data_IF_177434650110
#
_entry.id   IF_177434650110
#
_cell.length_a   1.000
_cell.length_b   1.000
_cell.length_c   1.000
_cell.angle_alpha   90.00
_cell.angle_beta   90.00
_cell.angle_gamma   90.00
#
_symmetry.space_group_name_H-M   'P 1'
#
loop_
_entity.id
_entity.type
_entity.pdbx_description
1 polymer ?
#
# COMPACT_ATOMS: atom_id res chain seq x y z
N UNK A 1 3.55 5.25 42.13
CA UNK A 1 4.74 4.41 41.49
C UNK A 1 4.75 4.05 39.96
N UNK A 2 3.78 3.17 40.37
CA UNK A 2 3.74 2.14 38.94
C UNK A 2 3.16 2.71 37.73
N UNK A 3 2.15 4.38 37.57
CA UNK A 3 1.77 4.62 36.72
C UNK A 3 2.69 5.61 35.99
N UNK A 4 4.29 6.03 36.98
CA UNK A 4 4.86 6.57 36.26
C UNK A 4 6.11 6.04 35.79
N UNK A 5 6.14 4.91 36.27
CA UNK A 5 7.13 3.88 35.60
C UNK A 5 6.41 3.46 33.66
N UNK A 6 4.95 3.65 33.76
CA UNK A 6 4.36 3.14 32.47
C UNK A 6 4.40 4.16 31.70
N UNK A 7 4.42 5.44 32.00
CA UNK A 7 4.62 6.80 31.69
C UNK A 7 5.91 6.97 30.98
N UNK A 8 6.94 6.58 31.90
CA UNK A 8 8.15 6.75 31.65
C UNK A 8 8.58 5.68 30.70
N UNK A 9 8.23 4.88 30.62
CA UNK A 9 8.22 3.50 29.35
C UNK A 9 7.27 3.89 28.02
N UNK A 10 6.43 4.21 28.08
CA UNK A 10 6.17 4.97 26.97
C UNK A 10 6.49 6.53 26.40
N UNK A 11 6.56 7.15 27.34
CA UNK A 11 8.18 8.29 26.74
C UNK A 11 9.52 7.82 26.21
N UNK A 12 9.96 6.31 26.84
CA UNK A 12 11.22 5.96 26.10
C UNK A 12 10.85 5.39 24.42
N UNK A 13 10.10 4.49 24.11
CA UNK A 13 9.67 3.96 23.02
C UNK A 13 9.27 5.08 21.95
N UNK A 14 8.42 6.15 22.61
CA UNK A 14 8.47 7.09 21.61
C UNK A 14 9.22 8.18 21.21
N UNK A 15 10.42 8.09 21.84
CA UNK A 15 11.22 8.60 21.69
C UNK A 15 12.53 8.66 20.21
N UNK A 16 12.13 7.33 20.13
CA UNK A 16 13.18 6.42 19.48
C UNK A 16 12.86 5.84 17.74
N UNK A 17 13.11 7.29 17.25
CA UNK A 17 12.76 6.60 15.77
C UNK A 17 13.88 6.56 15.05
N UNK A 18 13.59 5.75 13.90
CA UNK A 18 14.82 4.86 13.38
C UNK A 18 13.77 4.93 11.70
N UNK A 19 14.63 5.55 10.88
CA UNK A 19 14.81 6.14 9.47
C UNK A 19 15.77 6.04 8.84
N UNK A 20 15.73 5.41 7.06
CA UNK A 20 16.74 5.81 6.21
C UNK A 20 16.66 7.30 5.92
N UNK A 21 15.29 8.23 5.99
CA UNK A 21 15.18 9.58 5.21
C UNK A 21 16.32 10.06 5.35
N UNK A 22 17.08 10.23 6.30
CA UNK A 22 18.66 11.07 6.28
C UNK A 22 20.07 10.75 6.34
N UNK A 23 19.94 9.29 5.78
CA UNK A 23 20.83 8.54 5.79
C UNK A 23 20.65 7.16 4.60
N UNK A 24 21.52 6.45 4.27
CA UNK A 24 21.08 5.16 3.54
C UNK A 24 20.88 3.97 4.30
N UNK A 25 21.15 4.05 5.22
CA UNK A 25 20.90 3.07 6.52
C UNK A 25 19.35 3.45 7.47
N UNK A 26 19.22 2.41 7.89
CA UNK A 26 17.63 3.08 8.56
C UNK A 26 18.46 2.90 10.14
N UNK A 27 18.82 4.31 10.46
CA UNK A 27 19.43 4.29 11.94
C UNK A 27 18.29 5.19 12.64
N UNK A 28 18.40 5.06 14.31
CA UNK A 28 18.04 6.23 14.96
C UNK A 28 18.41 7.53 14.69
N UNK A 29 17.13 8.08 14.15
CA UNK A 29 17.06 9.33 13.93
C UNK A 29 16.69 10.36 15.03
N UNK A 30 17.27 11.46 15.39
CA UNK A 30 15.91 12.75 16.22
C UNK A 30 15.12 13.30 15.70
N UNK A 31 14.09 13.48 16.07
CA UNK A 31 12.40 13.78 15.73
C UNK A 31 13.01 15.51 14.66
N UNK A 32 13.69 16.50 15.15
CA UNK A 32 13.71 17.52 14.72
C UNK A 32 14.25 17.59 13.53
N UNK A 33 15.40 16.65 12.96
CA UNK A 33 16.02 16.92 11.73
C UNK A 33 15.28 16.03 10.86
N UNK A 34 14.34 15.16 11.59
CA UNK A 34 13.52 14.12 10.70
C UNK A 34 12.09 15.20 9.97
N UNK A 35 11.41 16.22 10.87
CA UNK A 35 10.70 16.80 10.60
C UNK A 35 10.93 18.14 9.99
N UNK A 36 12.13 18.12 9.77
CA UNK A 36 12.69 19.19 8.59
C UNK A 36 12.76 18.74 7.24
N UNK A 37 13.29 17.30 7.36
CA UNK A 37 13.73 16.36 6.27
C UNK A 37 12.13 16.75 5.03
N UNK A 38 10.88 16.03 6.56
CA UNK A 38 9.61 15.82 6.02
C UNK A 38 8.88 17.07 5.21
N UNK A 39 9.03 18.12 5.83
CA UNK A 39 8.83 19.11 5.58
C UNK A 39 9.08 20.00 4.28
N UNK A 40 10.26 19.66 3.96
CA UNK A 40 10.86 20.33 2.67
C UNK A 40 10.38 19.51 1.78
N UNK A 41 10.26 17.95 2.10
CA UNK A 41 9.82 17.01 0.90
C UNK A 41 8.27 16.82 0.49
N UNK A 42 7.90 17.41 1.97
CA UNK A 42 5.96 17.37 0.90
C UNK A 42 5.52 18.64 0.56
N UNK A 43 6.57 20.07 0.64
CA UNK A 43 6.75 20.88 -0.60
C UNK A 43 6.09 20.49 -2.26
N UNK A 44 7.82 19.65 -2.18
CA UNK A 44 7.44 18.80 -3.59
C UNK A 44 6.57 17.97 -4.00
N UNK A 45 6.08 16.95 -2.73
CA UNK A 45 4.58 16.52 -2.87
C UNK A 45 3.76 17.09 -3.24
N UNK A 46 3.31 18.26 -2.60
CA UNK A 46 2.35 19.00 -2.80
C UNK A 46 2.26 19.75 -4.11
N UNK A 47 3.06 19.99 -4.90
CA UNK A 47 3.19 20.55 -6.13
C UNK A 47 3.01 19.83 -6.86
N UNK A 48 4.13 18.06 -6.90
CA UNK A 48 3.86 16.97 -7.83
C UNK A 48 2.39 16.53 -7.79
N UNK A 49 1.25 15.85 -6.56
CA UNK A 49 0.70 15.29 -6.77
C UNK A 49 -0.52 16.39 -6.49
N UNK A 50 -0.53 17.63 -6.67
CA UNK A 50 -1.70 18.61 -6.48
C UNK A 50 -2.91 17.94 -5.18
N UNK A 51 -2.05 18.22 -3.96
CA UNK A 51 -2.54 17.19 -2.98
C UNK A 51 -2.57 18.25 -1.50
N UNK A 52 -3.71 18.21 -0.65
CA UNK A 52 -4.22 19.30 -0.47
C UNK A 52 -2.65 19.18 1.07
N UNK A 53 -2.33 20.59 1.32
CA UNK A 53 -0.97 20.97 2.86
C UNK A 53 -1.68 19.91 3.76
N UNK A 54 -0.57 18.74 4.13
CA UNK A 54 -0.64 18.26 5.38
C UNK A 54 0.45 19.17 6.51
N UNK A 55 -0.41 18.70 7.26
CA UNK A 55 0.12 19.22 8.88
C UNK A 55 0.94 18.29 9.36
N UNK A 56 2.31 18.37 9.54
CA UNK A 56 3.23 17.82 10.08
C UNK A 56 3.82 17.81 11.09
N UNK A 57 2.74 17.49 12.23
CA UNK A 57 2.54 17.20 13.65
C UNK A 57 3.32 16.13 14.33
N UNK A 58 3.61 15.70 15.30
CA UNK A 58 4.28 14.53 15.85
C UNK A 58 3.81 13.28 15.44
N UNK A 59 2.87 13.41 15.61
CA UNK A 59 1.59 12.18 15.44
C UNK A 59 1.51 11.23 14.09
N UNK A 60 1.43 12.55 12.74
CA UNK A 60 1.50 12.46 11.24
C UNK A 60 3.09 11.59 11.04
N UNK A 61 4.02 12.49 11.64
CA UNK A 61 5.73 11.61 11.34
C UNK A 61 5.82 10.93 11.92
N UNK A 62 5.24 10.01 13.16
CA UNK A 62 5.23 9.20 13.40
C UNK A 62 4.66 7.81 12.69
N UNK A 63 3.12 8.20 12.08
CA UNK A 63 2.67 7.81 11.39
C UNK A 63 3.36 7.26 9.63
N UNK A 64 4.14 8.82 9.43
CA UNK A 64 4.48 8.84 8.18
C UNK A 64 5.81 7.49 8.07
N UNK A 65 6.38 7.53 9.09
CA UNK A 65 7.54 6.32 9.41
C UNK A 65 6.96 5.20 9.59
N UNK A 66 6.18 4.84 10.01
CA UNK A 66 5.60 3.47 10.19
C UNK A 66 5.27 2.93 8.96
N UNK A 67 4.32 4.10 7.86
CA UNK A 67 3.78 3.41 6.47
C UNK A 67 4.85 3.58 5.89
N UNK A 68 5.96 4.17 5.99
CA UNK A 68 7.22 4.44 4.78
C UNK A 68 8.27 2.69 5.29
N UNK A 69 8.36 2.31 6.47
CA UNK A 69 8.72 1.31 6.89
C UNK A 69 8.42 0.18 6.06
N UNK A 70 6.71 -0.25 5.84
CA UNK A 70 6.40 -0.63 5.33
C UNK A 70 6.30 -1.12 3.86
N UNK A 71 6.25 0.33 3.24
CA UNK A 71 5.78 0.38 2.03
C UNK A 71 7.39 0.53 1.44
N UNK A 72 8.63 0.03 2.24
CA UNK A 72 9.72 -0.35 2.12
C UNK A 72 10.12 -1.87 1.65
N UNK A 73 9.09 -2.49 2.39
CA UNK A 73 9.53 -3.97 2.23
C UNK A 73 8.57 -4.47 0.98
N UNK A 74 8.96 -5.25 0.29
CA UNK A 74 8.08 -6.11 -1.11
C UNK A 74 7.20 -6.64 -0.39
N UNK A 75 5.75 -6.40 -1.24
CA UNK A 75 4.86 -7.12 -0.36
C UNK A 75 4.01 -6.10 0.51
N UNK A 76 4.85 -4.93 1.08
CA UNK A 76 4.29 -4.31 2.17
C UNK A 76 2.77 -3.97 1.55
N UNK A 77 2.20 -4.09 2.23
CA UNK A 77 0.34 -3.54 2.50
C UNK A 77 0.07 -2.58 3.71
N UNK A 78 -0.44 -2.13 4.04
CA UNK A 78 -1.27 -1.35 4.67
C UNK A 78 -2.66 -1.03 5.01
N UNK A 79 -3.39 -1.19 5.87
CA UNK A 79 -4.51 -1.07 6.53
C UNK A 79 -4.89 0.04 7.52
N UNK A 80 -4.85 0.98 7.20
CA UNK A 80 -4.98 2.38 8.06
C UNK A 80 -6.57 2.94 8.78
N UNK A 81 -6.58 2.96 10.08
CA UNK A 81 -8.07 2.63 10.59
C UNK A 81 -7.66 4.62 11.00
N UNK A 82 -8.33 5.22 11.22
CA UNK A 82 -8.77 6.36 11.64
C UNK A 82 -10.11 7.02 11.31
N UNK A 83 -10.49 8.04 12.14
CA UNK A 83 -11.88 8.96 11.66
C UNK A 83 -11.17 9.97 10.40
N UNK A 84 -12.27 10.60 9.62
CA UNK A 84 -12.53 10.61 8.52
C UNK A 84 -11.60 11.77 9.03
N UNK A 85 -11.12 12.55 7.75
CA UNK A 85 -10.25 13.89 7.98
C UNK A 85 -8.40 13.70 8.49
N UNK A 86 -8.28 12.80 9.16
CA UNK A 86 -6.88 12.31 10.24
C UNK A 86 -5.77 12.19 8.78
N UNK A 87 -5.82 12.52 7.54
CA UNK A 87 -4.88 12.97 6.87
C UNK A 87 -4.09 11.34 6.44
N UNK A 88 -4.87 10.41 6.73
CA UNK A 88 -4.22 9.14 6.25
C UNK A 88 -4.12 8.62 5.31
N UNK A 89 -4.80 8.81 4.19
CA UNK A 89 -4.24 8.79 2.80
C UNK A 89 -3.26 9.70 2.12
N UNK A 90 -3.59 11.03 2.41
CA UNK A 90 -2.27 11.44 2.21
C UNK A 90 -1.02 11.78 2.95
N UNK A 91 -0.93 10.97 3.93
CA UNK A 91 0.19 10.50 4.40
C UNK A 91 0.78 8.97 3.98
N UNK A 92 0.22 8.15 3.35
CA UNK A 92 0.42 6.71 2.28
C UNK A 92 1.22 7.26 0.94
N UNK A 93 0.04 8.45 0.24
CA UNK A 93 0.67 8.78 -1.06
C UNK A 93 1.71 9.42 -0.62
N UNK A 94 1.99 10.53 0.45
CA UNK A 94 3.26 11.15 0.67
C UNK A 94 4.58 9.88 0.71
N UNK A 95 4.26 9.03 1.55
CA UNK A 95 5.32 8.01 1.58
C UNK A 95 5.68 6.87 0.71
N UNK A 96 4.42 6.55 -0.35
CA UNK A 96 4.62 5.78 -1.51
C UNK A 96 5.63 7.13 -2.42
N UNK A 97 5.04 8.27 -2.67
CA UNK A 97 6.00 9.20 -3.77
C UNK A 97 7.16 9.59 -3.02
N UNK A 98 7.37 9.32 -1.53
CA UNK A 98 8.64 9.44 -1.22
C UNK A 98 10.02 8.30 -1.62
N UNK A 99 9.08 7.21 -1.81
CA UNK A 99 9.83 5.65 -2.55
C UNK A 99 9.70 5.52 -3.92
N UNK A 100 9.23 6.61 -4.29
CA UNK A 100 9.37 6.65 -6.02
C UNK A 100 8.42 5.23 -6.35
N UNK A 101 7.28 5.14 -5.55
CA UNK A 101 6.07 4.38 -6.01
C UNK A 101 4.90 5.24 -7.03
N UNK A 102 4.48 4.72 -8.09
CA UNK A 102 3.56 5.28 -8.57
C UNK A 102 2.09 4.98 -7.82
N UNK A 103 1.60 6.52 -7.99
CA UNK A 103 0.57 6.37 -7.03
C UNK A 103 -0.79 6.07 -8.31
N UNK A 104 -1.37 5.05 -7.81
CA UNK A 104 -3.33 4.51 -8.05
C UNK A 104 -3.70 5.00 -7.64
N UNK A 105 -5.28 5.40 -8.13
CA UNK A 105 -6.42 5.63 -6.92
C UNK A 105 -7.22 5.02 -7.78
N UNK A 106 -8.50 4.82 -7.56
CA UNK A 106 -9.72 3.92 -7.79
C UNK A 106 -10.74 5.30 -8.15
N UNK A 107 -11.32 5.74 -9.31
CA UNK A 107 -12.41 7.08 -9.08
C UNK A 107 -13.58 6.53 -7.92
N UNK A 108 -14.25 7.45 -7.22
CA UNK A 108 -15.16 7.36 -6.11
C UNK A 108 -16.24 7.84 -7.29
N UNK A 109 -16.78 6.93 -8.08
CA UNK A 109 -18.24 7.32 -8.66
C UNK A 109 -19.55 6.51 -8.57
N UNK A 110 -20.78 6.79 -8.83
CA UNK A 110 -21.40 6.07 -8.71
C UNK A 110 -22.15 5.20 -9.66
N UNK A 111 -21.65 5.71 -11.03
CA UNK A 111 -21.33 4.79 -12.30
C UNK A 111 -20.17 3.59 -11.98
N UNK A 112 -19.51 4.00 -10.95
CA UNK A 112 -18.60 2.69 -11.14
C UNK A 112 -18.64 1.36 -10.84
N UNK A 113 -19.17 0.65 -11.37
CA UNK A 113 -19.46 -1.12 -11.53
C UNK A 113 -18.37 -1.90 -11.57
N UNK A 114 -19.03 -2.86 -11.23
CA UNK A 114 -17.79 -4.76 -11.05
C UNK A 114 -17.13 -4.66 -12.29
N UNK A 115 -17.67 -4.45 -13.59
CA UNK A 115 -16.74 -4.46 -14.97
C UNK A 115 -15.27 -3.54 -15.04
N UNK A 116 -15.74 -1.72 -14.93
CA UNK A 116 -14.99 -0.99 -14.35
C UNK A 116 -13.67 -1.25 -13.82
N UNK A 117 -14.42 -1.97 -12.42
CA UNK A 117 -13.38 -2.39 -11.41
C UNK A 117 -12.45 -3.58 -12.11
N UNK A 118 -12.58 -4.38 -12.74
CA UNK A 118 -12.05 -5.22 -13.10
C UNK A 118 -11.22 -5.39 -14.13
N UNK A 119 -11.62 -3.90 -14.97
CA UNK A 119 -10.82 -3.34 -16.19
C UNK A 119 -9.93 -3.00 -15.90
N UNK A 120 -9.93 -1.84 -14.60
CA UNK A 120 -8.63 -1.31 -14.09
C UNK A 120 -7.85 -2.07 -12.70
N UNK A 121 -8.32 -3.39 -12.58
CA UNK A 121 -7.30 -4.39 -11.90
C UNK A 121 -6.94 -4.50 -13.16
N UNK A 122 -7.35 -5.30 -14.32
CA UNK A 122 -6.39 -5.69 -15.26
C UNK A 122 -5.21 -4.66 -15.62
N UNK A 123 -5.49 -3.85 -15.79
CA UNK A 123 -4.68 -2.47 -15.91
C UNK A 123 -3.18 -2.09 -14.90
N UNK A 124 -4.23 -2.55 -13.92
CA UNK A 124 -3.16 -2.28 -12.99
C UNK A 124 -2.13 -3.63 -12.83
N UNK A 125 -2.70 -4.66 -12.68
CA UNK A 125 -2.00 -6.07 -12.61
C UNK A 125 -0.98 -6.06 -13.93
N UNK A 126 -1.62 -5.51 -14.98
CA UNK A 126 -0.10 -5.56 -16.41
C UNK A 126 0.92 -4.57 -15.87
N UNK A 127 0.30 -3.19 -15.40
CA UNK A 127 1.27 -2.17 -14.93
C UNK A 127 2.59 -2.97 -14.22
N UNK A 128 1.94 -3.90 -13.14
CA UNK A 128 2.90 -4.07 -12.03
C UNK A 128 3.76 -5.47 -12.43
N UNK A 129 3.06 -6.25 -13.02
CA UNK A 129 3.43 -7.82 -13.24
C UNK A 129 4.19 -7.97 -14.66
N UNK A 130 3.75 -7.12 -15.76
CA UNK A 130 4.36 -6.80 -16.74
C UNK A 130 5.35 -5.94 -16.70
N UNK A 131 5.25 -4.73 -16.09
CA UNK A 131 6.05 -4.25 -16.61
C UNK A 131 6.97 -3.59 -15.49
N UNK A 132 6.60 -4.16 -14.65
CA UNK A 132 7.62 -4.47 -13.26
C UNK A 132 7.38 -2.94 -12.42
N UNK A 133 6.50 -2.67 -12.64
CA UNK A 133 6.64 -0.84 -12.13
C UNK A 133 5.58 -0.65 -10.59
N UNK A 134 6.88 -0.05 -9.72
CA UNK A 134 6.30 -0.26 -8.75
C UNK A 134 4.79 0.58 -8.29
N UNK A 135 3.97 -0.05 -7.62
CA UNK A 135 2.90 0.49 -7.74
C UNK A 135 2.23 0.88 -5.81
N UNK A 136 1.51 1.60 -5.63
CA UNK A 136 1.28 2.43 -4.45
C UNK A 136 -0.29 2.53 -5.08
N UNK A 137 -1.36 1.15 -4.45
CA UNK A 137 -2.71 1.46 -4.85
C UNK A 137 -3.56 1.64 -3.47
N UNK A 138 -4.18 3.08 -3.63
CA UNK A 138 -4.69 3.58 -2.68
C UNK A 138 -6.69 3.01 -2.37
N UNK A 139 -6.55 2.65 -1.46
CA UNK A 139 -8.65 2.14 -1.55
C UNK A 139 -8.88 2.87 -0.67
N UNK A 140 -10.26 3.38 -0.34
CA UNK A 140 -10.68 3.85 0.62
C UNK A 140 -12.06 2.71 1.03
N UNK A 141 -12.83 2.57 2.09
CA UNK A 141 -13.74 1.66 2.99
C UNK A 141 -14.65 1.61 1.92
N UNK A 142 -14.88 2.56 1.21
CA UNK A 142 -16.12 2.40 0.68
C UNK A 142 -16.10 2.08 -0.91
N UNK A 143 -14.70 2.22 -1.41
CA UNK A 143 -14.47 1.29 -2.87
C UNK A 143 -15.07 -0.16 -2.43
N UNK A 144 -14.54 -0.66 -1.58
CA UNK A 144 -14.00 -1.80 -1.53
C UNK A 144 -15.61 -2.50 0.03
N UNK A 145 -16.60 -1.75 -0.16
CA UNK A 145 -17.70 -2.22 0.53
C UNK A 145 -18.95 -3.09 -0.39
N UNK A 146 -18.59 -3.37 -1.16
CA UNK A 146 -19.36 -4.70 -2.14
C UNK A 146 -18.39 -5.68 -2.07
N UNK A 147 -18.98 -6.71 -1.74
CA UNK A 147 -18.53 -8.54 -1.01
C UNK A 147 -17.50 -8.68 -2.04
N UNK A 148 -17.75 -8.77 -3.69
CA UNK A 148 -16.96 -9.29 -4.52
C UNK A 148 -15.95 -8.60 -4.37
N UNK A 149 -15.94 -7.06 -4.59
CA UNK A 149 -13.93 -6.60 -4.55
C UNK A 149 -13.49 -6.91 -3.42
N UNK A 150 -13.83 -7.21 -2.61
CA UNK A 150 -13.33 -7.72 -1.25
C UNK A 150 -12.52 -9.08 -1.43
N UNK A 151 -13.62 -9.93 -2.19
CA UNK A 151 -13.05 -11.48 -2.12
C UNK A 151 -11.97 -11.05 -3.31
N UNK A 152 -11.86 -10.63 -4.45
CA UNK A 152 -10.79 -9.84 -5.14
C UNK A 152 -9.63 -9.67 -4.81
N UNK A 153 -9.82 -8.76 -3.36
CA UNK A 153 -8.91 -8.13 -2.91
C UNK A 153 -7.94 -9.42 -2.20
N UNK A 154 -9.06 -10.05 -1.48
CA UNK A 154 -8.49 -11.37 -0.41
C UNK A 154 -7.57 -12.22 -1.44
N UNK A 155 -7.93 -12.77 -2.65
CA UNK A 155 -7.29 -13.31 -3.28
C UNK A 155 -5.78 -13.16 -4.14
N UNK A 156 -5.88 -11.58 -4.16
CA UNK A 156 -4.77 -10.75 -4.49
C UNK A 156 -3.78 -10.67 -3.61
N UNK A 157 -4.06 -10.76 -2.22
CA UNK A 157 -3.34 -10.38 -1.36
C UNK A 157 -2.51 -11.54 -0.93
N UNK A 158 -3.46 -12.90 -1.01
CA UNK A 158 -3.25 -13.93 -0.64
C UNK A 158 -2.09 -14.70 -1.91
N UNK A 159 -2.71 -14.71 -2.87
CA UNK A 159 -1.78 -15.50 -3.98
C UNK A 159 -1.05 -14.37 -4.66
N UNK A 160 -1.18 -13.27 -5.32
CA UNK A 160 -0.83 -11.89 -6.01
C UNK A 160 -1.36 -12.99 -7.41
N UNK A 161 -2.40 -12.93 -7.12
CA UNK A 161 -3.35 -13.16 -8.71
C UNK A 161 -5.07 -13.12 -8.06
N UNK A 162 -5.49 -13.19 -9.53
CA UNK A 162 -6.91 -12.98 -9.27
C UNK A 162 -7.90 -13.97 -10.22
N UNK A 163 -8.24 -15.27 -9.69
CA UNK A 163 -8.95 -16.24 -10.12
C UNK A 163 -10.16 -15.91 -11.40
N UNK A 164 -10.18 -16.01 -12.40
CA UNK A 164 -11.32 -15.55 -13.64
C UNK A 164 -10.77 -14.22 -13.83
N UNK A 165 -9.90 -13.25 -13.64
CA UNK A 165 -9.94 -11.63 -14.32
C UNK A 165 -9.06 -12.04 -15.53
N UNK A 166 -8.10 -12.53 -15.83
CA UNK A 166 -7.46 -12.68 -17.50
C UNK A 166 -8.22 -14.15 -17.89
N UNK A 167 -8.61 -14.04 -19.27
CA UNK A 167 -9.43 -14.87 -19.72
C UNK A 167 -9.65 -15.43 -21.37
N UNK A 168 -9.40 -16.07 -22.08
CA UNK A 168 -9.20 -16.01 -23.73
C UNK A 168 -8.68 -15.33 -23.84
N UNK A 169 -8.75 -14.57 -25.26
CA UNK A 169 -7.55 -13.85 -25.61
C UNK A 169 -7.06 -13.09 -24.80
N UNK A 170 -7.15 -12.27 -23.47
CA UNK A 170 -6.26 -11.46 -23.05
C UNK A 170 -5.30 -12.37 -21.84
N UNK A 171 -5.60 -13.70 -21.73
CA UNK A 171 -4.76 -14.33 -21.06
C UNK A 171 -3.62 -14.99 -22.31
N UNK A 172 -3.59 -15.01 -23.41
CA UNK A 172 -3.12 -15.04 -24.60
C UNK A 172 -1.97 -13.63 -24.68
N UNK A 173 -2.70 -12.80 -24.47
CA UNK A 173 -2.08 -11.52 -24.12
C UNK A 173 -1.54 -11.48 -23.56
N UNK A 174 -1.40 -11.71 -22.02
CA UNK A 174 -1.02 -11.55 -21.19
C UNK A 174 0.80 -12.36 -21.56
N UNK A 175 0.36 -13.73 -21.39
CA UNK A 175 1.62 -15.03 -21.65
C UNK A 175 2.36 -14.39 -22.83
N UNK A 176 2.32 -13.59 -23.95
CA UNK A 176 2.84 -13.13 -24.82
C UNK A 176 3.85 -11.36 -24.38
N UNK A 177 3.57 -10.96 -23.42
CA UNK A 177 3.95 -9.85 -23.13
C UNK A 177 4.72 -10.48 -21.87
N UNK A 178 4.29 -11.54 -21.24
CA UNK A 178 5.22 -11.92 -20.06
C UNK A 178 6.73 -12.38 -20.81
N UNK A 179 6.33 -13.42 -21.98
CA UNK A 179 7.60 -13.68 -22.38
C UNK A 179 8.47 -12.71 -23.24
N UNK A 180 8.01 -11.72 -23.75
CA UNK A 180 8.83 -10.26 -24.21
C UNK A 180 9.52 -10.19 -23.03
N UNK A 181 8.48 -9.82 -21.86
CA UNK A 181 9.40 -9.26 -20.54
C UNK A 181 10.60 -10.25 -19.84
N UNK A 182 10.17 -11.67 -19.97
CA UNK A 182 11.56 -12.52 -19.50
C UNK A 182 12.23 -12.50 -20.52
N UNK A 183 12.41 -12.15 -21.51
CA UNK A 183 13.51 -12.25 -22.74
C UNK A 183 14.51 -10.95 -22.31
N UNK A 184 13.64 -10.10 -21.89
CA UNK A 184 14.12 -8.30 -21.56
C UNK A 184 15.12 -8.89 -20.11
N UNK A 185 14.53 -9.34 -19.52
CA UNK A 185 15.26 -9.50 -18.57
C UNK A 185 16.58 -10.61 -18.27
N UNK A 186 16.28 -10.93 -19.50
CA UNK A 186 17.69 -12.20 -19.50
C UNK A 186 17.14 -13.54 -19.12
N UNK A 187 15.83 -13.70 -18.91
CA UNK A 187 15.27 -15.19 -18.64
C UNK A 187 14.64 -15.99 -19.32
N UNK A 188 15.33 -17.27 -19.69
CA UNK A 188 14.66 -18.69 -20.12
C UNK A 188 13.64 -19.11 -19.61
N UNK A 189 12.17 -18.74 -20.07
CA UNK A 189 10.87 -19.63 -19.57
C UNK A 189 10.11 -19.92 -20.58
N UNK A 190 10.18 -21.27 -20.28
CA UNK A 190 9.35 -22.72 -21.17
C UNK A 190 7.97 -22.48 -21.16
N UNK A 191 7.61 -22.48 -20.17
CA UNK A 191 6.42 -22.81 -19.79
C UNK A 191 5.58 -21.75 -19.39
N UNK A 192 4.34 -21.74 -19.32
CA UNK A 192 3.21 -21.03 -18.97
C UNK A 192 2.88 -20.82 -17.60
N UNK A 193 2.90 -21.98 -16.50
CA UNK A 193 3.16 -21.88 -15.54
C UNK A 193 4.46 -21.14 -14.67
N UNK A 194 5.56 -20.96 -15.26
CA UNK A 194 6.91 -20.04 -14.93
C UNK A 194 6.62 -19.22 -15.84
N UNK A 195 6.08 -18.83 -16.92
CA UNK A 195 5.15 -17.55 -16.75
C UNK A 195 4.40 -16.44 -16.33
N UNK A 196 3.69 -17.55 -15.22
CA UNK A 196 2.65 -16.96 -14.48
C UNK A 196 3.31 -16.39 -12.96
N UNK A 197 4.79 -17.95 -12.93
CA UNK A 197 4.89 -17.24 -11.50
C UNK A 197 6.23 -16.04 -11.34
N UNK A 198 6.60 -15.70 -12.99
CA UNK A 198 7.20 -14.52 -12.91
C UNK A 198 6.25 -13.38 -12.58
N UNK A 199 4.98 -13.39 -13.26
CA UNK A 199 3.91 -12.87 -13.20
C UNK A 199 4.02 -12.14 -11.53
N UNK A 200 3.20 -13.49 -10.84
CA UNK A 200 3.03 -13.43 -9.43
C UNK A 200 4.37 -12.73 -8.59
N UNK A 201 5.38 -13.04 -8.54
CA UNK A 201 6.31 -12.25 -8.07
C UNK A 201 6.75 -10.66 -8.53
N UNK A 202 6.36 -10.29 -9.70
CA UNK A 202 6.29 -8.82 -9.60
C UNK A 202 5.02 -8.64 -9.15
N UNK A 203 3.96 -8.68 -8.86
CA UNK A 203 2.62 -8.61 -7.93
C UNK A 203 3.37 -8.44 -6.65
N UNK A 204 3.85 -9.44 -6.01
CA UNK A 204 4.08 -9.60 -4.97
C UNK A 204 5.22 -8.55 -3.93
N UNK A 205 6.58 -8.33 -5.24
CA UNK A 205 7.47 -7.85 -5.02
C UNK A 205 6.84 -5.99 -5.47
N UNK A 206 6.18 -5.63 -5.83
CA UNK A 206 6.00 -4.38 -6.84
C UNK A 206 4.99 -3.54 -6.04
N UNK A 207 3.92 -4.41 -6.05
CA UNK A 207 2.50 -4.23 -5.69
C UNK A 207 2.19 -4.14 -3.95
N UNK A 208 2.01 -2.47 -3.94
CA UNK A 208 2.07 -2.04 -2.35
C UNK A 208 -0.14 -1.80 -2.24
N UNK A 209 -1.14 -2.14 -1.27
CA UNK A 209 -2.09 -1.94 -1.32
C UNK A 209 -2.29 -0.93 0.28
N UNK A 210 -2.60 0.47 0.25
CA UNK A 210 -2.97 0.98 1.17
C UNK A 210 -4.82 1.07 1.20
N UNK A 211 -5.33 0.41 2.09
CA UNK A 211 -6.67 0.23 2.40
C UNK A 211 -6.68 1.37 3.34
N UNK A 212 -7.59 2.36 3.60
CA UNK A 212 -7.80 3.06 4.55
C UNK A 212 -9.33 2.80 4.98
N UNK A 213 -9.69 2.57 6.26
CA UNK A 213 -10.99 2.76 6.71
C UNK A 213 -11.00 3.42 8.36
N UNK A 214 -12.91 3.84 8.42
CA UNK A 214 -13.03 4.30 9.69
C UNK A 214 -13.00 3.21 10.80
N UNK A 215 -12.65 3.69 11.94
CA UNK A 215 -12.72 2.59 13.23
C UNK A 215 -14.31 2.20 12.94
N UNK A 216 -14.15 0.82 13.18
CA UNK A 216 -15.39 -0.29 13.44
C UNK A 216 -16.53 0.08 14.45
N UNK A 217 -17.57 0.80 14.38
CA UNK A 217 -18.26 0.70 15.03
C UNK A 217 -18.71 -0.53 16.02
N UNK A 218 -18.34 -2.04 15.72
CA UNK A 218 -18.74 -3.25 16.12
C UNK A 218 -17.38 -4.00 16.40
N UNK A 219 -17.66 -5.01 15.96
CA UNK A 219 -16.42 -6.14 16.26
C UNK A 219 -15.72 -6.22 15.14
N UNK A 220 -14.46 -5.75 15.42
CA UNK A 220 -13.44 -6.42 14.46
C UNK A 220 -13.12 -7.62 13.91
N UNK A 221 -13.74 -8.63 15.03
CA UNK A 221 -13.30 -10.21 15.16
C UNK A 221 -14.63 -10.60 13.76
N UNK A 222 -15.60 -9.91 13.77
CA UNK A 222 -16.52 -9.94 12.69
C UNK A 222 -15.70 -9.74 11.38
N UNK A 223 -15.28 -8.31 11.13
CA UNK A 223 -14.63 -8.26 9.94
C UNK A 223 -13.37 -8.62 9.67
N UNK A 224 -12.88 -9.11 10.39
CA UNK A 224 -11.45 -9.59 10.57
C UNK A 224 -11.90 -11.54 9.69
N UNK A 225 -13.32 -12.23 10.26
CA UNK A 225 -13.21 -13.67 9.92
C UNK A 225 -14.19 -13.16 8.29
N UNK A 226 -14.54 -11.86 7.83
CA UNK A 226 -14.84 -11.74 6.58
C UNK A 226 -13.53 -11.55 5.92
N UNK A 227 -12.61 -11.16 6.01
CA UNK A 227 -11.56 -10.48 5.08
C UNK A 227 -10.11 -11.41 5.84
N UNK A 228 -9.86 -12.33 5.82
CA UNK A 228 -9.03 -13.07 6.87
C UNK A 228 -7.65 -12.52 5.66
N UNK A 229 -7.46 -12.30 4.50
CA UNK A 229 -5.79 -12.24 3.94
C UNK A 229 -5.33 -10.21 4.00
N UNK A 230 -6.65 -9.58 4.13
CA UNK A 230 -6.82 -7.85 4.68
C UNK A 230 -5.66 -7.82 5.86
N UNK A 231 -6.62 -8.51 6.75
CA UNK A 231 -5.47 -8.66 8.33
C UNK A 231 -4.46 -9.08 8.01
N UNK A 232 -4.20 -10.27 7.75
CA UNK A 232 -3.03 -11.19 8.07
C UNK A 232 -1.56 -10.79 7.08
N UNK A 233 -2.19 -10.22 5.97
CA UNK A 233 -1.39 -9.41 4.97
C UNK A 233 -0.39 -8.07 4.86
N UNK A 234 -1.98 -7.22 5.41
CA UNK A 234 -1.50 -5.83 5.62
C UNK A 234 -1.17 -5.65 7.07
N UNK A 235 -0.18 -4.39 7.66
CA UNK A 235 0.41 -4.16 8.48
C UNK A 235 -0.58 -3.06 8.64
N UNK A 236 -1.32 -3.00 10.19
CA UNK A 236 -2.57 -2.94 11.03
C UNK A 236 -1.62 -1.39 11.28
N UNK A 237 -2.30 0.26 10.86
CA UNK A 237 -1.20 1.23 11.79
C UNK A 237 -2.67 2.07 12.29
N UNK A 238 -2.89 1.91 13.49
CA UNK A 238 -4.39 3.16 13.83
C UNK A 238 -3.73 4.28 14.12
N UNK A 239 -4.57 5.34 12.94
CA UNK A 239 -3.99 6.97 13.17
C UNK A 239 -4.63 7.98 14.38
N UNK A 240 -4.18 7.90 15.51
CA UNK A 240 -4.93 8.70 16.51
C UNK A 240 -4.73 10.11 16.20
N UNK A 241 -5.62 10.92 15.84
CA UNK A 241 -5.50 12.14 15.88
C UNK A 241 -5.69 12.91 17.51
#
# INVERSE_FOLDING_TARGET
>A
FHLSIRRQRQMCIRDRLYSDWLTRDCRRVERAPLRRYAHARLHGFAEEALETELVLHDAVLDLAIRCDRVLQQPGGHLLLIGVAGSGRTTVARFCAWLRGLSLYSVPTSSTYDEARFDDDLRALLRRVGVRGERVCWTLDESQVAVPARVEKLNTLLANAEVAGLFEGDEYASLLSQLRDTAQREGLVLDSDDELLALFRAHITTNLHVVLTMTPPRGDMAQRAAASPALLNRCTLVYCWT
#
